data_IF_863193820610
#
_entry.id   IF_863193820610
#
_cell.length_a   1.000
_cell.length_b   1.000
_cell.length_c   1.000
_cell.angle_alpha   90.00
_cell.angle_beta   90.00
_cell.angle_gamma   90.00
#
_symmetry.space_group_name_H-M   'P 1'
#
loop_
_entity.id
_entity.type
_entity.pdbx_description
1 polymer ?
#
# COMPACT_ATOMS: atom_id res chain seq x y z
N UNK A 1 -0.35 -5.81 8.33
CA UNK A 1 0.24 -6.36 6.46
C UNK A 1 1.86 -6.52 6.69
N UNK A 2 2.16 -5.56 6.91
CA UNK A 2 3.55 -4.95 6.79
C UNK A 2 4.59 -5.95 7.53
N UNK A 3 4.29 -6.70 8.91
CA UNK A 3 4.89 -7.36 9.31
C UNK A 3 4.53 -9.03 8.83
N UNK A 4 3.73 -9.19 7.89
CA UNK A 4 3.83 -10.55 6.75
C UNK A 4 4.57 -10.22 5.86
N UNK A 5 5.18 -9.21 5.29
CA UNK A 5 6.20 -8.72 4.06
C UNK A 5 7.33 -8.41 4.89
N UNK A 6 7.58 -8.36 5.88
CA UNK A 6 9.06 -8.10 6.96
C UNK A 6 9.38 -9.94 7.14
N UNK A 7 8.20 -10.74 7.37
CA UNK A 7 8.51 -12.41 7.64
C UNK A 7 8.74 -12.64 6.64
N UNK A 8 8.10 -12.57 5.63
CA UNK A 8 8.99 -13.13 3.80
C UNK A 8 10.57 -12.42 3.41
N UNK A 9 10.75 -11.14 3.99
CA UNK A 9 12.03 -10.63 3.44
C UNK A 9 13.24 -11.13 4.57
N UNK A 10 13.04 -11.23 5.56
CA UNK A 10 13.64 -11.91 6.83
C UNK A 10 13.91 -13.53 6.65
N UNK A 11 12.83 -14.38 5.38
CA UNK A 11 12.58 -15.84 5.46
C UNK A 11 13.87 -16.23 4.34
N UNK A 12 13.51 -14.65 3.56
CA UNK A 12 14.66 -14.84 1.90
C UNK A 12 16.19 -14.43 2.17
N UNK A 13 16.18 -13.44 3.36
CA UNK A 13 17.82 -13.10 3.85
C UNK A 13 18.18 -14.39 4.36
N UNK A 14 17.46 -15.13 5.28
CA UNK A 14 18.01 -16.37 6.25
C UNK A 14 17.76 -17.48 5.19
N UNK A 15 17.57 -17.79 4.26
CA UNK A 15 18.01 -18.44 3.01
C UNK A 15 19.20 -18.46 2.55
N UNK A 16 19.58 -17.26 2.25
CA UNK A 16 20.98 -16.39 1.50
C UNK A 16 22.20 -17.50 2.67
N UNK A 17 21.77 -17.25 3.93
CA UNK A 17 23.09 -18.03 4.90
C UNK A 17 23.21 -19.62 4.00
N UNK A 18 21.64 -20.28 3.76
CA UNK A 18 21.79 -21.83 3.58
C UNK A 18 22.22 -21.78 2.53
N UNK A 19 22.04 -21.14 1.07
CA UNK A 19 22.93 -21.10 -0.27
C UNK A 19 23.98 -20.84 -0.71
N UNK A 20 24.91 -20.01 0.05
CA UNK A 20 25.92 -19.77 0.04
C UNK A 20 27.04 -20.63 -0.43
N UNK A 21 27.13 -21.58 0.19
CA UNK A 21 27.82 -23.23 -0.05
C UNK A 21 27.41 -23.34 -1.75
N UNK A 22 26.30 -23.06 -1.91
CA UNK A 22 25.49 -24.22 -2.79
C UNK A 22 25.29 -24.03 -4.48
N UNK A 23 25.08 -22.45 -4.50
CA UNK A 23 24.78 -22.05 -6.03
C UNK A 23 25.45 -20.40 -5.54
N UNK A 24 26.01 -19.47 -6.40
CA UNK A 24 26.05 -18.16 -6.79
C UNK A 24 24.70 -17.59 -7.00
N UNK A 25 24.25 -18.32 -8.02
CA UNK A 25 23.01 -17.81 -8.62
C UNK A 25 21.92 -17.39 -8.18
N UNK A 26 21.40 -18.82 -6.48
CA UNK A 26 20.58 -18.66 -5.89
C UNK A 26 20.87 -17.89 -4.57
N UNK A 27 22.54 -17.11 -4.24
CA UNK A 27 22.67 -16.40 -3.23
C UNK A 27 21.94 -14.66 -4.08
N UNK A 28 22.45 -14.64 -5.67
CA UNK A 28 22.19 -12.95 -5.95
C UNK A 28 20.56 -12.87 -5.94
N UNK A 29 20.12 -14.24 -6.51
CA UNK A 29 18.58 -14.20 -6.34
C UNK A 29 17.56 -14.01 -5.02
N UNK A 30 17.77 -14.92 -3.72
CA UNK A 30 17.79 -14.65 -2.56
C UNK A 30 17.99 -13.40 -1.91
N UNK A 31 19.03 -12.69 -2.64
CA UNK A 31 19.37 -11.15 -1.87
C UNK A 31 18.74 -9.99 -2.35
N UNK A 32 18.45 -10.53 -3.47
CA UNK A 32 17.59 -9.15 -5.03
C UNK A 32 15.74 -9.62 -3.77
N UNK A 33 15.53 -10.56 -4.11
CA UNK A 33 14.29 -10.70 -3.51
C UNK A 33 13.79 -10.14 -1.99
N UNK A 34 15.00 -10.82 -0.95
CA UNK A 34 14.79 -10.22 -0.28
C UNK A 34 14.81 -8.84 0.05
N UNK A 35 15.90 -8.01 -0.56
CA UNK A 35 15.44 -6.45 -0.88
C UNK A 35 14.72 -5.61 -1.17
N UNK A 36 14.13 -6.13 -2.16
CA UNK A 36 12.76 -5.51 -3.39
C UNK A 36 11.70 -5.90 -1.51
N UNK A 37 11.46 -7.16 -1.22
CA UNK A 37 10.37 -6.92 -0.36
C UNK A 37 10.33 -6.08 0.95
N UNK A 38 12.03 -6.04 1.17
CA UNK A 38 11.96 -4.80 2.61
C UNK A 38 12.14 -3.46 1.96
N UNK A 39 12.48 -2.90 0.33
CA UNK A 39 11.83 -1.77 0.18
C UNK A 39 9.67 -1.70 0.31
N UNK A 40 9.44 -2.83 -0.18
CA UNK A 40 7.68 -3.04 0.17
C UNK A 40 7.50 -2.67 1.48
N UNK A 41 8.22 -4.01 2.61
CA UNK A 41 8.03 -3.43 3.76
C UNK A 41 7.94 -2.12 4.46
N UNK A 42 9.04 -1.28 4.10
CA UNK A 42 9.97 0.43 3.82
C UNK A 42 8.41 1.06 4.06
N UNK A 43 7.51 1.07 2.38
CA UNK A 43 6.87 1.80 1.70
C UNK A 43 5.78 1.87 2.57
N UNK A 44 5.39 0.22 2.97
CA UNK A 44 4.10 0.14 3.19
C UNK A 44 3.87 0.71 4.87
N UNK A 45 5.36 0.78 5.91
CA UNK A 45 5.32 1.54 6.95
C UNK A 45 5.43 2.92 6.54
N UNK A 46 6.09 3.60 5.85
CA UNK A 46 6.01 5.01 5.21
C UNK A 46 4.28 5.16 4.86
N UNK A 47 4.03 4.70 4.32
CA UNK A 47 2.23 5.09 3.66
C UNK A 47 1.37 4.82 5.12
N UNK A 48 1.45 4.10 5.67
CA UNK A 48 1.05 4.13 7.37
C UNK A 48 1.00 5.01 8.38
N UNK A 49 2.45 5.61 8.44
CA UNK A 49 2.41 6.96 9.11
C UNK A 49 1.71 7.73 8.91
N UNK A 50 2.04 8.40 7.38
CA UNK A 50 1.24 9.30 6.42
C UNK A 50 -0.03 8.97 6.19
N UNK A 51 -0.74 8.21 6.36
CA UNK A 51 -2.05 7.78 6.61
C UNK A 51 -2.78 8.54 7.97
N UNK A 52 -2.09 7.88 8.91
CA UNK A 52 -2.57 8.42 10.13
C UNK A 52 -2.14 9.91 10.56
N UNK A 53 -1.59 9.96 10.37
CA UNK A 53 -1.20 11.80 10.33
C UNK A 53 -2.08 12.29 9.62
N UNK A 54 -2.62 12.10 8.25
CA UNK A 54 -4.02 12.96 7.59
C UNK A 54 -5.14 12.49 8.48
N UNK A 55 -5.32 11.61 8.90
CA UNK A 55 -6.35 10.87 9.42
C UNK A 55 -6.52 12.20 10.95
N UNK A 56 -5.32 12.08 11.91
CA UNK A 56 -5.71 13.02 12.84
C UNK A 56 -5.89 14.60 12.47
N UNK A 57 -4.86 15.16 11.34
CA UNK A 57 -5.07 16.15 10.81
C UNK A 57 -6.73 16.32 10.09
N UNK A 58 -7.22 15.78 9.59
CA UNK A 58 -8.69 15.75 8.83
C UNK A 58 -9.57 15.73 10.61
N UNK A 59 -9.47 14.98 11.47
CA UNK A 59 -9.90 15.34 12.51
C UNK A 59 -10.04 16.38 13.23
N UNK A 60 -8.89 16.78 13.44
CA UNK A 60 -8.36 18.47 14.16
C UNK A 60 -9.71 19.61 13.29
N UNK A 61 -9.11 20.05 11.96
CA UNK A 61 -9.49 20.75 11.13
C UNK A 61 -11.05 20.25 10.19
N UNK A 62 -11.96 19.48 11.29
CA UNK A 62 -12.81 18.82 9.93
C UNK A 62 -13.64 20.37 9.83
N UNK A 63 -13.60 21.36 11.15
CA UNK A 63 -14.82 22.35 11.21
C UNK A 63 -14.42 23.37 10.34
N UNK A 64 -13.14 24.02 10.23
CA UNK A 64 -12.54 24.94 9.22
C UNK A 64 -12.69 24.53 7.72
N UNK A 65 -12.33 23.35 7.63
CA UNK A 65 -12.33 22.80 6.56
C UNK A 65 -13.70 22.80 5.85
N UNK A 66 -15.15 23.31 6.82
CA UNK A 66 -16.42 23.00 5.99
C UNK A 66 -16.67 24.66 6.03
N UNK A 67 -15.92 25.48 6.75
CA UNK A 67 -16.31 26.81 6.43
C UNK A 67 -15.50 27.78 5.47
N UNK A 68 -14.09 27.22 5.31
CA UNK A 68 -13.39 27.78 4.51
C UNK A 68 -12.44 26.94 3.64
N UNK A 69 -10.79 26.66 4.02
CA UNK A 69 -10.53 26.09 3.29
C UNK A 69 -9.06 25.50 4.44
N UNK A 70 -8.48 24.41 4.23
CA UNK A 70 -7.17 24.31 4.85
C UNK A 70 -6.10 23.61 4.10
N UNK A 71 -5.08 23.32 4.50
CA UNK A 71 -3.70 23.36 4.31
C UNK A 71 -3.09 22.11 4.70
N UNK A 72 -2.64 20.98 3.52
CA UNK A 72 -2.12 19.95 4.14
C UNK A 72 -0.78 19.81 3.41
N UNK A 73 0.17 20.35 4.11
CA UNK A 73 1.72 19.01 3.63
C UNK A 73 1.92 20.11 2.51
N UNK A 74 1.29 21.62 2.46
CA UNK A 74 1.24 22.61 1.13
C UNK A 74 0.30 22.30 0.26
N UNK A 75 -0.50 21.43 0.35
CA UNK A 75 -1.73 21.35 -0.55
C UNK A 75 -2.83 21.55 -0.04
N UNK A 76 -3.55 23.02 -0.79
CA UNK A 76 -4.67 23.56 -0.29
C UNK A 76 -6.06 21.86 -0.95
N UNK A 77 -7.25 22.09 0.16
CA UNK A 77 -7.91 20.99 0.51
C UNK A 77 -9.32 21.32 1.14
N UNK A 78 -10.07 21.54 0.09
CA UNK A 78 -11.43 21.79 -0.12
C UNK A 78 -12.24 21.08 -0.50
N UNK A 79 -13.49 21.41 -0.33
CA UNK A 79 -14.94 20.49 -0.20
C UNK A 79 -14.67 19.30 -1.12
N UNK A 80 -14.49 20.31 -2.94
CA UNK A 80 -14.65 19.63 -3.72
C UNK A 80 -12.85 18.62 -4.34
N UNK A 81 -12.16 18.54 -3.10
CA UNK A 81 -10.91 18.10 -3.40
C UNK A 81 -11.21 16.11 -3.74
N UNK A 82 -10.56 16.23 -4.98
CA UNK A 82 -11.00 14.85 -4.97
C UNK A 82 -9.46 13.53 -4.18
N UNK A 83 -9.69 12.88 -3.94
CA UNK A 83 -8.79 11.63 -2.67
C UNK A 83 -9.11 10.53 -3.43
N UNK A 84 -7.93 9.96 -4.18
CA UNK A 84 -7.76 8.24 -4.40
C UNK A 84 -7.28 7.67 -3.17
N UNK A 85 -8.07 6.33 -3.34
CA UNK A 85 -6.61 5.59 -2.63
C UNK A 85 -7.15 4.14 -3.31
N UNK A 86 -5.76 3.58 -3.29
CA UNK A 86 -5.52 1.93 -3.77
C UNK A 86 -5.47 1.21 -2.56
N UNK A 87 -5.25 -0.44 -3.06
CA UNK A 87 -5.86 -1.28 -1.62
C UNK A 87 -4.62 -2.39 -2.49
N UNK A 88 -3.94 -2.71 -1.41
CA UNK A 88 -3.40 -4.25 -1.18
C UNK A 88 -4.07 -4.82 -0.52
N UNK A 89 -3.79 -6.44 -1.15
CA UNK A 89 -3.81 -7.35 -0.54
C UNK A 89 -2.66 -8.64 -0.15
N UNK A 90 -2.40 -8.90 1.09
CA UNK A 90 -1.96 -9.97 1.43
C UNK A 90 -2.12 -11.57 1.68
N UNK A 91 -2.38 -12.16 1.25
CA UNK A 91 -2.92 -14.02 1.62
C UNK A 91 -1.92 -14.69 2.04
N UNK A 92 -2.28 -15.14 3.41
CA UNK A 92 -1.28 -16.94 3.41
C UNK A 92 -2.29 -17.73 4.05
N UNK A 93 -2.53 -18.82 3.92
CA UNK A 93 -2.91 -19.98 3.57
C UNK A 93 -4.04 -19.78 3.51
N UNK A 94 -4.94 -19.26 4.61
CA UNK A 94 -6.60 -19.37 4.72
C UNK A 94 -6.72 -17.84 5.54
N UNK A 95 -5.99 -16.92 5.29
CA UNK A 95 -6.08 -15.65 5.30
C UNK A 95 -6.06 -15.11 4.30
N UNK A 96 -6.23 -13.89 4.58
CA UNK A 96 -6.24 -12.48 3.62
C UNK A 96 -6.79 -11.16 3.91
N UNK A 97 -5.40 -10.69 3.95
CA UNK A 97 -5.45 -9.14 4.40
C UNK A 97 -5.32 -7.84 3.93
N UNK A 98 -6.10 -7.14 3.79
CA UNK A 98 -6.67 -5.88 2.97
C UNK A 98 -6.06 -4.80 3.72
N UNK A 99 -5.39 -3.72 2.95
CA UNK A 99 -4.62 -2.74 3.25
C UNK A 99 -4.79 -1.48 2.16
N UNK A 100 -5.54 -0.27 2.84
CA UNK A 100 -5.72 0.77 1.66
C UNK A 100 -4.73 1.53 1.93
N UNK A 101 -3.97 1.91 1.04
CA UNK A 101 -3.28 3.39 1.12
C UNK A 101 -3.87 4.58 1.90
N UNK A 102 -2.49 5.65 1.99
CA UNK A 102 -3.27 6.43 2.36
C UNK A 102 -4.06 7.56 1.20
N UNK A 103 -4.29 8.56 1.31
CA UNK A 103 -5.62 9.44 0.76
C UNK A 103 -4.73 10.44 -0.64
N UNK A 104 -4.41 10.31 -1.78
CA UNK A 104 -4.11 10.72 -2.48
C UNK A 104 -4.39 11.97 -3.21
N UNK A 105 -4.24 13.41 -3.13
CA UNK A 105 -4.97 14.40 -3.77
C UNK A 105 -4.75 13.76 -5.23
N UNK A 106 -5.79 14.05 -5.96
CA UNK A 106 -5.71 13.60 -7.39
C UNK A 106 -5.07 15.32 -8.35
N UNK A 107 -4.21 15.01 -8.83
CA UNK A 107 -3.41 15.76 -9.39
C UNK A 107 -2.13 16.42 -8.86
N UNK A 108 -2.14 16.42 -7.57
CA UNK A 108 -0.95 16.87 -6.76
C UNK A 108 0.00 15.73 -6.09
N UNK A 109 -0.34 14.65 -6.07
CA UNK A 109 1.06 13.48 -5.87
C UNK A 109 1.15 12.78 -7.51
N UNK A 110 2.28 12.27 -7.79
CA UNK A 110 2.27 11.16 -8.39
C UNK A 110 1.56 9.84 -8.24
N UNK A 111 0.34 9.52 -8.44
CA UNK A 111 -0.70 8.98 -8.40
C UNK A 111 -0.12 7.67 -8.93
N UNK A 112 0.41 7.10 -10.62
CA UNK A 112 0.61 5.99 -11.06
C UNK A 112 1.38 5.81 -10.38
N UNK A 113 2.67 5.88 -9.77
CA UNK A 113 3.73 5.35 -8.70
C UNK A 113 2.96 4.83 -7.74
N UNK A 114 1.87 5.05 -7.20
CA UNK A 114 1.45 4.61 -5.86
C UNK A 114 0.48 3.43 -6.53
N UNK A 115 0.08 3.53 -7.52
CA UNK A 115 -1.26 2.55 -7.88
C UNK A 115 -0.21 1.58 -8.55
N UNK A 116 0.84 2.05 -8.93
CA UNK A 116 1.74 0.54 -9.67
C UNK A 116 2.03 -0.18 -8.38
N UNK A 117 2.63 0.40 -7.50
CA UNK A 117 3.09 -0.09 -5.97
C UNK A 117 2.53 -1.31 -5.83
N UNK A 118 1.30 -0.67 -5.09
CA UNK A 118 -0.05 -1.14 -4.24
C UNK A 118 -0.21 -2.61 -5.04
N UNK A 119 -0.58 -2.28 -6.05
CA UNK A 119 -0.89 -3.16 -7.52
C UNK A 119 0.58 -4.68 -7.78
N UNK A 120 1.33 -3.76 -7.28
CA UNK A 120 2.57 -4.74 -7.18
C UNK A 120 2.84 -5.82 -6.17
N UNK A 121 2.63 -5.15 -4.87
CA UNK A 121 2.23 -5.76 -3.53
C UNK A 121 1.14 -6.72 -3.67
N UNK A 122 0.11 -6.46 -3.93
CA UNK A 122 -1.04 -7.84 -4.62
C UNK A 122 -0.47 -8.56 -5.06
N UNK A 123 0.13 -8.21 -6.46
CA UNK A 123 0.45 -9.09 -7.41
C UNK A 123 1.44 -10.00 -6.69
N UNK A 124 2.26 -9.44 -5.76
CA UNK A 124 3.30 -10.51 -4.83
C UNK A 124 2.62 -11.55 -4.01
N UNK A 125 1.52 -10.96 -3.27
CA UNK A 125 1.12 -11.66 -2.50
C UNK A 125 -0.48 -11.74 -1.95
N UNK A 126 -0.96 -11.48 -3.23
CA UNK A 126 -2.60 -12.11 -3.11
C UNK A 126 -3.04 -13.24 -3.25
N UNK A 127 -2.51 -13.75 -3.60
CA UNK A 127 -2.55 -15.14 -4.17
C UNK A 127 -2.57 -16.04 -3.14
N UNK A 128 -1.77 -16.22 -2.44
CA UNK A 128 -1.56 -17.24 -1.50
C UNK A 128 -2.54 -18.06 -0.52
N UNK A 129 -3.79 -17.40 -0.36
CA UNK A 129 -5.37 -18.17 0.38
C UNK A 129 -5.91 -18.77 -0.51
N UNK A 130 -6.08 -20.03 0.12
CA UNK A 130 -7.02 -21.31 -0.65
C UNK A 130 -8.04 -20.76 -0.38
N UNK A 131 -9.67 -20.90 -0.31
CA UNK A 131 -9.47 -21.26 -2.17
C UNK A 131 -9.22 -19.35 -2.86
N UNK A 132 -9.71 -18.22 -2.11
CA UNK A 132 -10.29 -17.31 -2.87
C UNK A 132 -8.88 -16.51 -2.96
N UNK A 133 -7.74 -16.47 -3.06
CA UNK A 133 -6.58 -15.86 -2.85
C UNK A 133 -6.74 -15.32 -4.37
N UNK A 134 -6.56 -16.06 -5.61
CA UNK A 134 -6.24 -15.63 -6.81
C UNK A 134 -7.81 -14.50 -7.18
N UNK A 135 -8.77 -14.61 -6.69
CA UNK A 135 -10.13 -13.79 -6.91
C UNK A 135 -9.94 -12.74 -6.72
N UNK A 136 -9.71 -13.23 -4.86
CA UNK A 136 -9.23 -11.33 -4.18
C UNK A 136 -8.30 -10.59 -4.92
N UNK A 137 -7.30 -11.26 -5.20
CA UNK A 137 -6.44 -10.77 -6.12
C UNK A 137 -6.60 -10.09 -7.84
N UNK A 138 -7.24 -10.60 -8.42
CA UNK A 138 -7.64 -10.31 -9.71
C UNK A 138 -8.34 -9.22 -9.16
N UNK A 139 -9.59 -9.10 -8.44
CA UNK A 139 -10.51 -7.85 -8.36
C UNK A 139 -9.81 -6.79 -7.76
N UNK A 140 -9.21 -6.51 -6.82
CA UNK A 140 -8.19 -5.63 -6.31
C UNK A 140 -7.08 -4.83 -7.37
N UNK A 141 -6.51 -5.97 -7.91
CA UNK A 141 -5.86 -5.33 -9.26
C UNK A 141 -6.09 -4.32 -10.31
N UNK A 142 -7.60 -5.34 -10.95
CA UNK A 142 -8.31 -4.82 -11.51
C UNK A 142 -9.18 -3.26 -11.34
N UNK A 143 -9.02 -3.26 -9.69
CA UNK A 143 -9.70 -1.89 -9.17
C UNK A 143 -8.43 -0.87 -9.12
N UNK A 144 -7.57 -1.23 -9.13
CA UNK A 144 -6.09 -0.29 -8.75
C UNK A 144 -5.88 0.21 -10.23
N UNK A 145 -5.37 -0.59 -11.16
CA UNK A 145 -5.65 -0.15 -12.34
C UNK A 145 -6.97 0.40 -13.46
N UNK A 146 -8.12 0.78 -12.38
CA UNK A 146 -9.43 1.60 -12.99
C UNK A 146 -8.87 2.72 -12.54
N UNK A 147 -7.77 3.14 -11.97
CA UNK A 147 -7.34 4.27 -10.95
C UNK A 147 -7.98 4.39 -9.17
N UNK A 148 -8.39 2.53 -8.50
CA UNK A 148 -9.02 3.36 -7.17
C UNK A 148 -9.62 3.32 -6.88
N UNK A 149 -9.96 3.45 -5.50
CA UNK A 149 -11.41 4.43 -5.21
C UNK A 149 -11.31 5.82 -5.08
N UNK A 150 -12.37 6.28 -5.19
CA UNK A 150 -12.16 7.85 -5.43
C UNK A 150 -13.23 8.28 -4.11
N UNK A 151 -12.82 9.27 -3.55
CA UNK A 151 -13.70 9.99 -2.56
C UNK A 151 -13.49 11.36 -2.46
N UNK A 152 -14.88 12.43 -2.45
CA UNK A 152 -14.60 13.69 -2.32
C UNK A 152 -14.55 14.23 -0.67
N UNK A 153 -13.80 14.80 -0.33
CA UNK A 153 -13.64 15.15 1.14
C UNK A 153 -14.99 15.19 1.76
N UNK A 154 -16.13 15.44 1.40
CA UNK A 154 -17.31 15.48 1.61
C UNK A 154 -18.00 14.17 2.54
N UNK A 155 -17.77 12.69 1.49
CA UNK A 155 -17.70 11.47 1.85
C UNK A 155 -16.68 11.61 2.69
N UNK A 156 -15.76 11.58 2.91
CA UNK A 156 -14.49 11.47 4.26
C UNK A 156 -15.30 12.26 5.55
N UNK A 157 -15.71 13.25 5.25
CA UNK A 157 -16.71 13.98 7.02
C UNK A 157 -17.97 13.84 7.35
N UNK A 158 -18.31 12.92 6.43
CA UNK A 158 -19.80 12.09 6.34
C UNK A 158 -19.77 10.64 7.56
#
# INVERSE_FOLDING_TARGET
>A
MEWLVLLFSMFFYGATFWSYDTSQANFIFQLIIGTVLLLCFLYLIRDRREQEEFALWLQSHRKEILTDRAFFNHFEITTDTLFIRYEAVVSFAFFSKHRTSRYFIQGAHLTPLHRAMFSFITLLFGWWSVPFGPITTIVVLWRNLRGGHRYTLSDLLN
#
